data_IF_060387121532
#
_entry.id   IF_060387121532
#
_cell.length_a   1.000
_cell.length_b   1.000
_cell.length_c   1.000
_cell.angle_alpha   90.00
_cell.angle_beta   90.00
_cell.angle_gamma   90.00
#
_symmetry.space_group_name_H-M   'P 1'
#
loop_
_entity.id
_entity.type
_entity.pdbx_description
1 polymer ?
#
# COMPACT_ATOMS: atom_id res chain seq x y z
N UNK A 1 12.17 5.37 51.86
CA UNK A 1 13.10 5.70 50.36
C UNK A 1 12.76 5.04 49.80
N UNK A 2 11.98 4.64 49.21
CA UNK A 2 10.99 4.50 48.19
C UNK A 2 11.60 4.37 47.26
N UNK A 3 12.51 3.50 46.48
CA UNK A 3 12.69 3.49 44.89
C UNK A 3 11.63 3.12 43.97
N UNK A 4 10.74 4.19 43.21
CA UNK A 4 9.84 3.79 42.55
C UNK A 4 10.32 3.44 41.14
N UNK A 5 10.85 2.19 40.94
CA UNK A 5 10.84 1.70 39.72
C UNK A 5 9.76 1.14 38.93
N UNK A 6 9.69 2.58 38.12
CA UNK A 6 8.72 2.63 37.20
C UNK A 6 9.35 2.25 35.72
N UNK A 7 9.31 0.80 35.64
CA UNK A 7 9.63 -0.01 33.93
C UNK A 7 8.79 0.23 33.27
N UNK A 8 9.03 1.70 32.54
CA UNK A 8 7.93 1.52 31.41
C UNK A 8 8.31 0.35 30.45
N UNK A 9 7.58 -0.55 30.34
CA UNK A 9 7.46 -1.70 29.71
C UNK A 9 7.32 -1.16 28.26
N UNK A 10 8.45 -0.99 27.36
CA UNK A 10 7.84 -0.54 25.96
C UNK A 10 7.68 -1.74 25.22
N UNK A 11 6.16 -2.22 25.39
CA UNK A 11 5.87 -2.77 24.22
C UNK A 11 6.44 -2.59 23.19
N UNK A 12 7.27 -3.45 22.70
CA UNK A 12 8.01 -3.72 21.36
C UNK A 12 7.19 -4.00 20.10
N UNK A 13 6.27 -3.31 19.56
CA UNK A 13 5.21 -3.93 18.68
C UNK A 13 5.92 -4.28 17.64
N UNK A 14 5.26 -4.91 16.90
CA UNK A 14 6.29 -5.27 15.33
C UNK A 14 5.40 -3.90 14.25
N UNK A 15 5.72 -4.06 13.60
CA UNK A 15 5.47 -3.32 12.22
C UNK A 15 4.50 -4.21 10.99
N UNK A 16 3.14 -3.42 11.13
CA UNK A 16 1.89 -4.53 10.59
C UNK A 16 1.41 -3.79 9.29
N UNK A 17 1.57 -4.95 8.09
CA UNK A 17 0.45 -4.14 7.31
C UNK A 17 -0.35 -5.32 6.80
N UNK A 18 -1.63 -4.05 6.71
CA UNK A 18 -3.02 -4.43 6.63
C UNK A 18 -3.45 -4.59 5.04
N UNK A 19 -3.79 -5.49 4.24
CA UNK A 19 -4.25 -5.48 3.01
C UNK A 19 -5.65 -5.45 3.17
N UNK A 20 -6.03 -3.95 2.56
CA UNK A 20 -7.69 -3.26 2.37
C UNK A 20 -7.78 -3.63 1.15
N UNK A 21 -6.84 -4.05 0.10
CA UNK A 21 -7.42 -4.45 -1.23
C UNK A 21 -6.39 -4.75 -2.09
N UNK A 22 -6.70 -6.14 -2.88
CA UNK A 22 -5.79 -7.30 -3.48
C UNK A 22 -6.31 -7.41 -4.82
N UNK A 23 -6.95 -6.56 -5.01
CA UNK A 23 -7.54 -6.93 -6.83
C UNK A 23 -6.94 -5.77 -7.79
N UNK A 24 -7.35 -6.18 -9.19
CA UNK A 24 -6.87 -5.05 -9.68
C UNK A 24 -8.34 -3.69 -9.98
N UNK A 25 -7.86 -3.26 -10.83
CA UNK A 25 -8.24 -1.54 -10.97
C UNK A 25 -10.09 -2.14 -11.02
N UNK A 26 -10.34 -3.32 -11.53
CA UNK A 26 -11.80 -3.23 -11.44
C UNK A 26 -12.68 -3.78 -10.37
N UNK A 27 -11.36 -4.56 -9.32
CA UNK A 27 -11.88 -5.18 -8.45
C UNK A 27 -12.44 -6.35 -8.48
N UNK A 28 -12.80 -7.34 -7.57
CA UNK A 28 -13.65 -8.92 -7.82
C UNK A 28 -14.61 -8.67 -6.94
N UNK A 29 -16.13 -9.09 -7.47
CA UNK A 29 -16.45 -9.13 -8.81
C UNK A 29 -16.32 -8.18 -9.32
N UNK A 30 -16.27 -8.49 -11.06
CA UNK A 30 -16.18 -7.15 -11.56
C UNK A 30 -17.70 -6.76 -12.56
N UNK A 31 -18.17 -6.05 -12.46
CA UNK A 31 -19.51 -5.40 -12.99
C UNK A 31 -20.39 -6.17 -13.99
N UNK A 32 -21.27 -7.16 -14.22
CA UNK A 32 -21.81 -7.66 -15.32
C UNK A 32 -20.96 -8.70 -15.46
N UNK A 33 -20.05 -9.50 -14.70
CA UNK A 33 -19.23 -10.64 -14.88
C UNK A 33 -19.87 -12.09 -14.18
N UNK A 34 -20.06 -12.79 -14.50
CA UNK A 34 -20.81 -13.95 -14.49
C UNK A 34 -19.96 -15.44 -14.24
N UNK A 35 -18.76 -15.04 -14.32
CA UNK A 35 -17.26 -15.63 -13.84
C UNK A 35 -17.33 -16.93 -12.53
N UNK A 36 -17.02 -17.89 -12.87
CA UNK A 36 -16.78 -18.71 -11.69
C UNK A 36 -16.16 -18.11 -10.26
N UNK A 37 -15.11 -17.05 -10.37
CA UNK A 37 -14.75 -16.35 -9.27
C UNK A 37 -15.47 -14.83 -9.01
N UNK A 38 -15.76 -14.47 -9.72
CA UNK A 38 -16.62 -13.45 -9.59
C UNK A 38 -18.05 -13.78 -8.83
N UNK A 39 -18.89 -15.04 -8.91
CA UNK A 39 -20.01 -15.82 -8.73
C UNK A 39 -19.66 -16.81 -7.13
N UNK A 40 -18.04 -16.84 -6.82
CA UNK A 40 -17.39 -17.38 -5.49
C UNK A 40 -18.47 -16.76 -4.41
N UNK A 41 -18.49 -17.84 -3.30
CA UNK A 41 -18.54 -17.26 -2.22
C UNK A 41 -17.65 -17.25 -1.40
N UNK A 42 -17.02 -17.80 -1.49
CA UNK A 42 -14.74 -17.54 -0.84
C UNK A 42 -14.61 -16.20 -0.90
N UNK A 43 -14.40 -15.76 0.78
CA UNK A 43 -14.28 -14.14 0.44
C UNK A 43 -12.70 -13.95 0.02
N UNK A 44 -11.92 -14.73 0.06
CA UNK A 44 -10.43 -14.73 -0.49
C UNK A 44 -10.46 -14.25 -1.88
N UNK A 45 -11.80 -14.68 -2.87
CA UNK A 45 -12.29 -14.33 -4.36
C UNK A 45 -13.24 -13.10 -4.12
N UNK A 46 -12.91 -12.15 -3.01
CA UNK A 46 -13.55 -10.66 -3.11
C UNK A 46 -12.39 -9.86 -3.11
N UNK A 47 -12.13 -8.66 -4.07
CA UNK A 47 -11.02 -8.22 -3.83
C UNK A 47 -11.46 -6.67 -4.11
N UNK A 48 -11.29 -5.53 -3.14
CA UNK A 48 -10.95 -4.34 -3.19
C UNK A 48 -10.18 -3.93 -4.02
N UNK A 49 -10.13 -2.91 -4.75
CA UNK A 49 -9.43 -2.04 -5.66
C UNK A 49 -7.74 -2.16 -4.76
N UNK A 50 -6.27 -2.71 -5.01
CA UNK A 50 -5.17 -2.57 -4.17
C UNK A 50 -5.00 -1.29 -3.44
N UNK A 51 -4.83 -1.28 -1.55
CA UNK A 51 -4.40 -0.80 -0.77
C UNK A 51 -3.84 -1.25 0.23
N UNK A 52 -2.90 -0.58 0.90
CA UNK A 52 -2.57 -1.30 2.21
C UNK A 52 -2.36 -0.02 3.41
N UNK A 53 -2.71 -0.57 4.60
CA UNK A 53 -2.46 0.59 5.61
C UNK A 53 -1.27 -0.62 6.52
N UNK A 54 -0.32 0.90 6.98
CA UNK A 54 0.75 0.34 7.68
C UNK A 54 0.86 0.39 9.14
N UNK A 55 0.48 -0.07 10.20
CA UNK A 55 1.01 0.59 11.55
C UNK A 55 2.26 0.07 11.76
N UNK A 56 2.98 1.42 12.33
CA UNK A 56 4.56 1.31 12.77
C UNK A 56 4.61 0.67 14.09
N UNK A 57 6.07 0.69 14.93
CA UNK A 57 6.66 -0.04 16.07
C UNK A 57 5.91 1.18 16.99
N UNK A 58 6.57 2.49 16.28
CA UNK A 58 6.06 3.61 16.92
C UNK A 58 4.48 4.34 16.63
N UNK A 59 3.53 3.69 16.64
CA UNK A 59 2.04 3.78 16.36
C UNK A 59 1.73 5.51 15.47
N UNK A 60 2.51 5.06 14.15
CA UNK A 60 2.16 6.11 13.04
C UNK A 60 1.54 4.94 11.92
N UNK A 61 0.46 5.77 11.78
CA UNK A 61 -0.44 4.78 10.34
C UNK A 61 -0.29 5.39 8.76
N UNK A 62 0.04 4.55 8.18
CA UNK A 62 0.54 4.52 6.69
C UNK A 62 -0.30 4.05 5.81
N UNK A 63 -0.77 5.40 5.16
CA UNK A 63 -2.05 4.87 3.98
C UNK A 63 -1.11 4.57 2.92
N UNK A 64 -0.80 3.21 2.14
CA UNK A 64 -0.54 3.35 0.42
C UNK A 64 -2.02 2.94 -0.31
N UNK A 65 -1.91 4.27 -1.40
CA UNK A 65 -2.95 4.30 -1.73
C UNK A 65 -4.61 4.76 -1.57
N UNK A 66 -5.05 5.48 -2.48
CA UNK A 66 -6.62 5.61 -1.67
C UNK A 66 -7.50 5.44 -3.31
N UNK A 67 -8.00 4.17 -3.23
CA UNK A 67 -8.74 3.95 -4.31
C UNK A 67 -9.83 4.42 -3.80
N UNK A 68 -11.24 3.73 -5.17
CA UNK A 68 -12.47 4.38 -5.08
C UNK A 68 -13.36 3.72 -4.00
N UNK A 69 -12.62 2.47 -3.41
CA UNK A 69 -13.28 2.06 -2.30
C UNK A 69 -12.68 1.93 -0.61
N UNK A 70 -12.08 3.26 -0.32
CA UNK A 70 -10.89 3.84 0.30
C UNK A 70 -12.36 4.33 1.48
N UNK A 71 -13.54 4.60 1.27
CA UNK A 71 -13.95 4.46 2.33
C UNK A 71 -14.43 3.79 2.81
N UNK A 72 -14.92 2.16 1.86
CA UNK A 72 -15.75 0.99 2.77
C UNK A 72 -14.40 0.15 3.24
N UNK A 73 -12.96 0.32 2.57
CA UNK A 73 -11.76 -0.19 3.53
C UNK A 73 -11.78 0.48 4.99
N UNK A 74 -12.30 1.54 5.20
CA UNK A 74 -11.70 2.18 6.13
C UNK A 74 -12.38 1.51 7.42
N UNK A 75 -14.03 1.73 7.22
CA UNK A 75 -14.97 0.81 7.64
C UNK A 75 -14.65 -0.66 8.52
N UNK A 76 -14.18 -1.28 7.36
CA UNK A 76 -14.28 -2.56 7.34
C UNK A 76 -12.90 -3.50 8.21
N UNK A 77 -12.30 -2.35 8.36
CA UNK A 77 -11.32 -2.33 8.67
C UNK A 77 -10.69 -1.45 10.36
N UNK A 78 -11.63 -0.79 10.61
CA UNK A 78 -12.09 0.25 11.64
C UNK A 78 -10.69 1.13 12.03
N UNK A 79 -10.61 1.67 10.53
CA UNK A 79 -9.26 2.76 10.40
C UNK A 79 -9.45 4.12 10.98
N UNK A 80 -8.89 4.64 11.90
CA UNK A 80 -9.51 5.51 12.65
C UNK A 80 -8.27 6.44 12.73
N UNK A 81 -7.47 6.29 12.19
CA UNK A 81 -6.12 7.36 12.03
C UNK A 81 -5.37 7.14 11.20
N UNK A 82 -4.71 8.30 10.30
CA UNK A 82 -3.64 8.03 9.05
C UNK A 82 -2.65 9.81 9.55
N UNK A 83 -1.84 9.31 9.58
CA UNK A 83 -0.91 10.05 9.56
C UNK A 83 0.07 10.69 8.83
N UNK A 84 0.05 9.70 7.42
CA UNK A 84 0.65 9.73 6.30
C UNK A 84 0.09 9.14 5.00
N UNK A 85 0.10 9.57 3.65
CA UNK A 85 -0.41 8.70 2.34
C UNK A 85 0.49 8.61 1.69
N UNK A 86 0.78 7.24 0.84
CA UNK A 86 1.81 7.56 -0.10
C UNK A 86 1.01 6.80 -1.10
N UNK A 87 1.54 7.72 -2.20
CA UNK A 87 1.14 6.89 -3.74
C UNK A 87 1.79 6.33 -4.42
N UNK A 88 1.05 5.26 -4.84
CA UNK A 88 2.49 4.63 -6.24
C UNK A 88 2.28 5.39 -7.56
N UNK A 89 1.16 5.14 -7.95
CA UNK A 89 0.60 6.59 -8.90
C UNK A 89 -0.54 6.80 -8.93
N UNK A 90 -1.17 7.86 -10.48
CA UNK A 90 -2.21 8.55 -10.33
C UNK A 90 -3.22 8.08 -11.06
N UNK A 91 -3.05 6.31 -11.28
CA UNK A 91 -4.54 5.76 -11.85
C UNK A 91 -5.35 5.66 -10.93
N UNK A 92 -7.25 6.04 -11.58
CA UNK A 92 -7.89 5.75 -10.99
C UNK A 92 -8.24 5.11 -9.59
N UNK A 93 -8.23 3.62 -9.90
CA UNK A 93 -8.06 2.91 -8.71
C UNK A 93 -7.32 3.45 -7.38
N UNK A 94 -5.89 3.42 -7.73
CA UNK A 94 -4.90 4.32 -6.72
C UNK A 94 -5.57 5.33 -6.00
N UNK A 95 -6.29 6.41 -6.73
CA UNK A 95 -5.99 7.08 -6.47
C UNK A 95 -7.79 8.40 -6.32
N UNK A 96 -8.82 7.88 -6.59
CA UNK A 96 -10.01 8.87 -6.69
C UNK A 96 -11.16 8.13 -5.55
N UNK A 97 -10.43 7.89 -4.36
CA UNK A 97 -10.88 7.84 -2.48
C UNK A 97 -10.42 9.21 -2.03
N UNK A 98 -9.45 10.06 -2.89
CA UNK A 98 -8.71 11.14 -1.50
C UNK A 98 -9.63 11.56 -1.25
N UNK A 99 -10.97 12.58 -1.93
CA UNK A 99 -11.78 13.43 -1.07
C UNK A 99 -12.05 12.73 0.22
N UNK A 100 -12.68 11.68 0.03
CA UNK A 100 -12.50 10.70 1.97
C UNK A 100 -11.10 11.32 2.72
N UNK A 101 -10.48 11.55 2.60
CA UNK A 101 -9.17 11.98 3.37
C UNK A 101 -9.76 13.48 4.10
N UNK A 102 -10.55 13.82 3.81
CA UNK A 102 -11.12 15.16 4.52
C UNK A 102 -12.09 14.72 6.03
N UNK A 103 -11.64 13.27 6.39
CA UNK A 103 -12.37 12.77 7.31
C UNK A 103 -11.08 13.11 8.40
N UNK A 104 -9.56 12.53 7.99
CA UNK A 104 -8.83 12.82 8.85
C UNK A 104 -7.53 14.47 8.61
N UNK A 105 -8.31 15.15 7.46
CA UNK A 105 -7.99 16.40 7.78
C UNK A 105 -8.54 17.25 6.65
N UNK A 106 -9.29 18.32 7.17
CA UNK A 106 -10.28 19.19 6.61
C UNK A 106 -9.94 20.59 6.58
N UNK A 107 -9.89 21.23 4.91
CA UNK A 107 -10.28 22.66 5.04
C UNK A 107 -11.53 22.77 5.15
N UNK A 108 -11.68 24.16 5.63
CA UNK A 108 -13.25 24.45 5.88
C UNK A 108 -13.22 26.43 5.43
N UNK A 109 -14.46 27.25 4.81
CA UNK A 109 -14.63 28.14 4.54
C UNK A 109 -14.20 28.91 6.09
N UNK A 110 -15.13 28.24 7.17
CA UNK A 110 -15.63 29.05 8.79
C UNK A 110 -15.15 27.59 9.82
N UNK A 111 -14.86 28.14 10.80
CA UNK A 111 -14.39 26.96 11.64
C UNK A 111 -15.74 26.52 12.08
N UNK A 112 -15.69 25.09 12.39
CA UNK A 112 -16.91 24.65 12.81
C UNK A 112 -17.33 24.30 13.99
N UNK A 113 -18.48 24.53 14.54
CA UNK A 113 -18.77 23.97 15.83
C UNK A 113 -18.66 23.02 16.83
N UNK A 114 -18.57 21.78 15.41
CA UNK A 114 -19.33 20.84 16.16
C UNK A 114 -17.58 20.24 16.47
N UNK A 115 -17.68 19.34 17.76
CA UNK A 115 -16.23 19.10 18.30
C UNK A 115 -15.50 18.32 17.04
N UNK A 116 -16.29 16.85 16.46
CA UNK A 116 -15.66 16.37 15.96
C UNK A 116 -15.15 17.49 14.05
N UNK A 117 -15.76 17.78 13.87
CA UNK A 117 -15.31 18.68 12.71
C UNK A 117 -14.40 20.07 12.67
N UNK A 118 -14.20 20.18 13.58
CA UNK A 118 -13.43 21.00 14.80
C UNK A 118 -11.90 20.58 14.63
N UNK A 119 -11.90 19.46 15.48
CA UNK A 119 -10.85 18.64 15.40
C UNK A 119 -10.53 18.55 13.88
N UNK A 120 -11.21 18.14 12.93
CA UNK A 120 -10.66 17.91 11.82
C UNK A 120 -9.34 19.22 11.14
N UNK A 121 -10.92 19.86 11.51
CA UNK A 121 -10.08 21.51 11.15
C UNK A 121 -9.31 22.45 11.16
N UNK A 122 -8.87 21.99 12.77
CA UNK A 122 -7.68 22.43 12.95
C UNK A 122 -6.34 21.29 13.19
N UNK A 123 -6.73 19.98 12.45
CA UNK A 123 -5.31 19.17 12.36
C UNK A 123 -4.57 19.40 11.15
N UNK A 124 -3.22 19.34 10.91
CA UNK A 124 -2.42 19.67 10.34
C UNK A 124 -2.93 19.10 8.74
N UNK A 125 -2.49 19.88 7.55
CA UNK A 125 -2.52 19.23 6.39
C UNK A 125 -1.92 17.50 6.44
N UNK A 126 -2.25 16.74 5.66
CA UNK A 126 -2.13 15.23 5.63
C UNK A 126 -1.18 15.16 4.59
N UNK A 127 0.10 15.01 5.18
CA UNK A 127 1.15 14.63 4.00
C UNK A 127 1.09 13.62 3.05
N UNK A 128 1.22 14.09 1.98
CA UNK A 128 1.10 12.96 0.60
C UNK A 128 2.05 12.72 0.01
N UNK A 129 3.04 11.55 0.15
CA UNK A 129 4.17 11.37 -1.03
C UNK A 129 3.59 10.53 -2.21
N UNK A 130 4.80 11.15 -3.04
CA UNK A 130 4.49 10.54 -4.48
C UNK A 130 5.52 11.02 -5.45
N UNK A 131 5.38 10.29 -6.84
CA UNK A 131 6.74 10.95 -7.50
C UNK A 131 5.88 11.83 -8.14
N UNK A 132 6.85 12.50 -9.12
CA UNK A 132 6.72 14.22 -9.61
C UNK A 132 5.41 13.72 -10.35
N UNK A 133 5.60 13.32 -11.37
CA UNK A 133 3.90 12.98 -12.08
C UNK A 133 2.56 12.61 -11.71
N UNK A 134 2.49 11.84 -10.43
CA UNK A 134 1.33 11.65 -9.66
C UNK A 134 1.01 12.92 -9.12
N UNK A 135 2.29 14.05 -8.22
CA UNK A 135 2.12 15.00 -7.89
C UNK A 135 1.35 16.11 -8.63
N UNK A 136 1.66 16.28 -10.57
CA UNK A 136 1.20 16.80 -10.79
C UNK A 136 -0.23 16.73 -11.51
N UNK A 137 0.08 15.04 -11.29
CA UNK A 137 -1.83 14.88 -11.94
C UNK A 137 -2.77 15.05 -10.79
N UNK A 138 -2.32 14.72 -9.40
CA UNK A 138 -2.96 15.32 -8.36
C UNK A 138 -3.61 16.76 -8.33
N UNK A 139 -2.50 17.87 -8.39
CA UNK A 139 -2.99 19.36 -8.38
C UNK A 139 -3.52 19.54 -9.49
N UNK A 140 -3.63 18.93 -10.86
CA UNK A 140 -4.53 19.03 -12.05
C UNK A 140 -6.30 18.87 -11.83
N UNK A 141 -6.32 17.46 -11.40
CA UNK A 141 -7.73 17.16 -11.40
C UNK A 141 -8.10 16.97 -9.76
N UNK A 142 -8.01 17.31 -8.63
CA UNK A 142 -8.67 17.58 -7.46
C UNK A 142 -7.52 19.42 -7.47
N UNK A 143 -7.78 20.55 -8.30
CA UNK A 143 -6.77 21.89 -7.80
C UNK A 143 -7.86 22.49 -6.99
N UNK A 144 -9.14 22.08 -6.73
CA UNK A 144 -9.98 23.10 -5.68
C UNK A 144 -9.38 22.02 -4.07
N UNK A 145 -8.24 21.31 -3.49
CA UNK A 145 -7.68 20.95 -2.65
C UNK A 145 -7.04 22.16 -2.18
N UNK A 146 -6.47 22.84 -3.54
CA UNK A 146 -5.22 23.93 -3.18
C UNK A 146 -5.91 25.07 -3.55
N UNK A 147 -7.10 25.56 -3.77
CA UNK A 147 -7.71 26.71 -3.58
C UNK A 147 -9.00 26.91 -2.50
N UNK A 148 -8.21 28.02 -1.97
CA UNK A 148 -9.17 28.89 -0.77
C UNK A 148 -10.77 28.30 -0.88
N UNK A 149 -11.19 28.13 0.06
CA UNK A 149 -12.85 27.41 -0.03
C UNK A 149 -13.79 28.48 0.47
N UNK A 150 -14.35 28.63 -0.58
CA UNK A 150 -15.08 29.76 -1.10
C UNK A 150 -16.39 29.96 0.13
N UNK A 151 -17.32 28.76 -0.28
CA UNK A 151 -18.52 28.57 0.38
C UNK A 151 -18.70 27.00 0.58
N UNK A 152 -19.67 26.77 1.60
CA UNK A 152 -20.22 25.34 2.07
C UNK A 152 -19.33 24.18 2.68
N UNK A 153 -19.20 23.12 2.57
CA UNK A 153 -18.53 22.19 2.79
C UNK A 153 -17.14 22.43 2.91
N UNK A 154 -16.56 20.95 3.45
CA UNK A 154 -14.64 21.11 3.63
C UNK A 154 -14.21 20.49 2.49
N UNK A 155 -12.66 20.10 2.06
CA UNK A 155 -12.19 19.23 0.82
C UNK A 155 -11.10 18.87 2.30
N UNK A 156 -10.58 17.86 1.56
CA UNK A 156 -9.12 17.38 1.99
C UNK A 156 -8.22 18.37 2.33
N UNK A 157 -7.44 18.55 3.31
CA UNK A 157 -6.48 19.42 3.38
C UNK A 157 -5.09 18.10 3.55
N UNK A 158 -4.49 18.53 2.30
CA UNK A 158 -3.52 17.71 2.05
C UNK A 158 -2.29 18.49 1.52
N UNK A 159 -1.15 18.00 1.84
CA UNK A 159 0.15 18.55 1.53
C UNK A 159 1.10 17.74 0.56
N UNK A 160 1.00 17.90 -0.26
CA UNK A 160 2.01 17.09 -1.46
C UNK A 160 3.30 17.19 -0.97
N UNK A 161 4.44 15.76 -1.10
CA UNK A 161 5.66 16.12 -1.32
C UNK A 161 6.07 14.98 -2.10
N UNK A 162 7.23 15.36 -2.94
CA UNK A 162 7.95 14.51 -4.02
C UNK A 162 8.78 13.66 -3.88
N UNK A 163 8.89 12.49 -3.41
CA UNK A 163 9.91 11.89 -2.64
C UNK A 163 10.42 11.07 -3.75
N UNK A 164 11.66 11.59 -3.43
CA UNK A 164 12.64 10.94 -4.85
C UNK A 164 13.90 10.50 -3.75
N UNK A 165 13.99 10.77 -2.00
CA UNK A 165 15.22 9.89 -1.60
C UNK A 165 14.42 9.30 -0.54
N UNK A 166 14.93 8.97 -0.07
CA UNK A 166 14.27 8.19 1.35
C UNK A 166 14.13 8.56 2.78
N UNK A 167 12.87 8.90 3.13
CA UNK A 167 12.60 9.98 4.45
C UNK A 167 12.15 9.15 5.66
N UNK A 168 11.51 9.57 6.48
CA UNK A 168 11.46 9.16 7.70
C UNK A 168 9.78 9.76 8.18
N UNK A 169 9.08 8.62 8.67
CA UNK A 169 7.59 9.14 9.26
C UNK A 169 7.63 8.33 10.68
N UNK A 170 7.81 9.01 12.07
CA UNK A 170 8.11 8.61 12.83
C UNK A 170 9.48 7.49 12.96
N UNK A 171 9.66 6.56 13.35
CA UNK A 171 10.70 5.93 13.51
C UNK A 171 10.82 5.03 12.06
N UNK A 172 10.44 5.02 10.85
CA UNK A 172 10.17 3.83 10.37
C UNK A 172 10.95 4.77 8.56
N UNK A 173 11.46 3.91 8.32
CA UNK A 173 12.40 4.84 7.05
C UNK A 173 11.51 3.94 6.07
N UNK A 174 10.99 5.16 4.83
CA UNK A 174 10.20 4.60 3.71
C UNK A 174 11.57 5.40 2.85
N UNK A 175 11.43 4.37 1.71
CA UNK A 175 12.31 4.34 0.36
C UNK A 175 11.28 4.26 -0.78
N UNK A 176 11.37 5.35 -1.86
CA UNK A 176 10.75 5.28 -2.94
C UNK A 176 11.73 4.17 -3.71
N UNK A 177 10.72 3.51 -4.50
CA UNK A 177 11.61 2.02 -5.27
C UNK A 177 11.19 2.59 -6.41
N UNK A 178 11.92 3.19 -7.60
CA UNK A 178 11.48 3.52 -9.04
C UNK A 178 11.05 2.30 -9.73
N UNK A 179 9.84 2.19 -10.34
CA UNK A 179 9.20 1.01 -11.52
C UNK A 179 8.37 1.05 -12.27
N UNK A 180 8.59 0.97 -13.59
CA UNK A 180 7.14 1.28 -14.41
C UNK A 180 6.51 0.23 -14.56
N UNK A 181 4.97 0.96 -14.87
CA UNK A 181 3.76 0.32 -15.65
C UNK A 181 3.84 0.61 -16.72
N UNK A 182 4.14 -0.19 -18.15
CA UNK A 182 4.56 0.14 -19.01
C UNK A 182 5.27 1.43 -18.94
N UNK A 183 4.81 1.94 -19.95
CA UNK A 183 5.50 3.45 -19.85
C UNK A 183 5.10 4.95 -19.06
N UNK A 184 4.69 3.88 -17.57
CA UNK A 184 4.26 5.44 -16.71
C UNK A 184 5.00 4.49 -16.06
N UNK A 185 5.96 5.68 -15.25
CA UNK A 185 7.04 5.65 -13.69
C UNK A 185 5.66 5.13 -13.06
N UNK A 186 5.87 4.34 -11.97
CA UNK A 186 5.24 4.31 -10.56
C UNK A 186 6.20 4.19 -9.50
N UNK A 187 6.12 4.05 -8.25
CA UNK A 187 6.41 4.26 -7.10
C UNK A 187 6.46 2.77 -6.13
N UNK A 188 7.30 1.90 -5.93
CA UNK A 188 6.97 1.26 -5.02
C UNK A 188 7.45 1.92 -3.45
N UNK A 189 7.18 0.98 -2.51
CA UNK A 189 6.96 1.42 -1.04
C UNK A 189 8.26 0.65 -0.75
N UNK A 190 9.49 0.98 -0.02
CA UNK A 190 10.26 0.10 1.43
C UNK A 190 9.94 0.60 2.34
N UNK A 191 9.52 -0.01 3.54
CA UNK A 191 8.98 0.40 4.87
C UNK A 191 10.52 -0.47 5.89
N UNK A 192 11.27 0.11 6.60
CA UNK A 192 12.28 -0.22 6.85
C UNK A 192 12.29 0.43 8.87
N UNK A 193 12.37 -0.59 9.44
CA UNK A 193 12.35 -0.30 10.53
C UNK A 193 13.67 -1.20 11.30
N UNK A 194 14.09 0.07 12.17
CA UNK A 194 15.21 -0.96 13.35
C UNK A 194 14.61 -1.18 14.95
N UNK A 195 14.86 -2.30 15.20
CA UNK A 195 14.78 -3.21 16.62
C UNK A 195 15.82 -3.94 16.74
N UNK A 196 16.38 -3.61 18.21
CA UNK A 196 17.33 -4.34 18.68
C UNK A 196 18.87 -4.30 17.68
N UNK A 197 19.27 -2.88 16.80
CA UNK A 197 20.43 -2.94 15.86
C UNK A 197 19.55 -4.01 14.31
N UNK A 198 18.85 -4.65 14.51
CA UNK A 198 18.35 -5.48 13.86
C UNK A 198 16.93 -5.03 12.58
N UNK A 199 17.88 -4.27 11.13
CA UNK A 199 16.99 -3.90 10.55
C UNK A 199 16.13 -4.92 9.85
N UNK A 200 14.65 -4.71 9.56
CA UNK A 200 13.45 -5.42 8.79
C UNK A 200 12.63 -4.87 8.35
N UNK A 201 12.49 -5.17 7.09
CA UNK A 201 11.36 -4.70 6.38
C UNK A 201 10.33 -4.99 5.33
N UNK A 202 9.18 -4.23 4.86
CA UNK A 202 8.43 -5.01 3.66
C UNK A 202 8.47 -3.78 2.91
N UNK A 203 8.50 -4.88 1.23
CA UNK A 203 7.93 -4.17 0.15
C UNK A 203 7.00 -3.95 -0.46
N UNK A 204 6.35 -2.94 -0.81
CA UNK A 204 5.20 -2.89 -1.43
C UNK A 204 5.11 -2.40 -2.65
N UNK A 205 5.45 -3.60 -3.97
CA UNK A 205 6.02 -3.21 -5.10
C UNK A 205 4.33 -3.70 -6.50
N UNK A 206 3.46 -2.89 -6.36
CA UNK A 206 2.21 -2.49 -7.13
C UNK A 206 2.29 -2.08 -8.06
N UNK A 207 1.21 -2.04 -9.06
CA UNK A 207 0.85 -1.74 -10.35
C UNK A 207 2.83 -1.65 -11.11
N UNK A 208 3.15 -2.67 -11.64
CA UNK A 208 4.23 -2.49 -12.37
C UNK A 208 4.50 -4.02 -13.44
N UNK A 209 5.16 -3.78 -14.29
CA UNK A 209 5.60 -4.74 -15.05
C UNK A 209 7.16 -4.84 -15.28
N UNK A 210 7.78 -3.60 -15.00
CA UNK A 210 9.37 -4.08 -15.35
C UNK A 210 9.83 -3.09 -13.28
N UNK A 211 10.80 -3.87 -13.08
CA UNK A 211 11.87 -3.35 -12.04
C UNK A 211 13.54 -3.41 -12.74
N UNK A 212 14.29 -2.03 -12.22
CA UNK A 212 15.30 -2.46 -12.75
C UNK A 212 16.09 -2.94 -11.64
N UNK A 213 17.21 -3.61 -12.29
CA UNK A 213 18.29 -4.01 -11.20
C UNK A 213 18.81 -2.95 -10.54
N UNK A 214 18.89 -1.96 -10.90
CA UNK A 214 18.90 -0.65 -9.83
C UNK A 214 18.17 -0.09 -8.72
N UNK A 215 16.77 -0.56 -9.09
CA UNK A 215 15.77 -0.60 -8.01
C UNK A 215 15.88 -1.54 -6.95
N UNK A 216 16.27 -3.26 -7.77
CA UNK A 216 16.37 -4.31 -6.78
C UNK A 216 17.45 -3.67 -5.53
N UNK A 217 19.01 -3.49 -6.59
CA UNK A 217 20.37 -3.06 -5.89
C UNK A 217 19.73 -2.52 -4.26
N UNK A 218 18.91 -1.14 -5.20
CA UNK A 218 18.17 0.24 -3.70
C UNK A 218 17.26 -0.55 -2.63
N UNK A 219 16.53 -1.71 -3.12
CA UNK A 219 15.85 -2.59 -2.39
C UNK A 219 16.98 -2.96 -1.14
N UNK A 220 17.92 -4.07 -1.52
CA UNK A 220 19.00 -4.56 -0.77
C UNK A 220 20.02 -4.08 -0.11
N UNK A 221 20.03 -2.62 -0.73
CA UNK A 221 20.66 -1.87 0.13
C UNK A 221 20.13 -1.08 1.53
N UNK A 222 18.95 -0.70 1.34
CA UNK A 222 18.31 -0.22 2.17
C UNK A 222 17.27 -1.36 3.38
N UNK A 223 17.36 -2.04 3.07
CA UNK A 223 16.02 -3.08 4.01
C UNK A 223 16.31 -3.75 4.96
N UNK A 224 17.94 -4.23 4.38
CA UNK A 224 18.73 -5.10 5.70
C UNK A 224 18.03 -6.46 5.71
N UNK A 225 16.72 -7.02 6.19
CA UNK A 225 16.44 -8.01 6.06
C UNK A 225 14.72 -8.20 5.28
N UNK A 226 14.76 -8.65 4.03
CA UNK A 226 13.30 -8.21 3.67
C UNK A 226 12.23 -9.30 3.95
N UNK A 227 11.46 -9.30 4.67
CA UNK A 227 10.73 -10.11 5.85
C UNK A 227 9.77 -10.65 4.69
N UNK A 228 9.02 -9.38 4.40
CA UNK A 228 8.21 -9.33 3.16
C UNK A 228 8.05 -8.64 1.92
N UNK A 229 7.72 -9.43 0.91
CA UNK A 229 7.58 -8.54 -0.39
C UNK A 229 6.11 -8.70 -0.87
N UNK A 230 5.49 -7.98 -0.91
CA UNK A 230 3.88 -7.58 -1.77
C UNK A 230 4.53 -7.19 -3.45
N UNK A 231 4.16 -7.88 -4.19
CA UNK A 231 4.49 -7.47 -5.72
C UNK A 231 3.46 -7.99 -6.56
N UNK A 232 3.00 -6.93 -8.21
CA UNK A 232 2.13 -7.25 -8.38
C UNK A 232 1.84 -8.31 -8.94
N UNK A 233 1.06 -8.94 -9.37
CA UNK A 233 1.02 -10.43 -9.65
C UNK A 233 -0.72 -10.78 -10.36
N UNK A 234 -0.59 -9.90 -11.67
CA UNK A 234 -2.01 -9.80 -12.37
C UNK A 234 -2.83 -11.29 -12.50
N UNK A 235 -2.33 -12.17 -13.10
CA UNK A 235 -3.00 -13.11 -13.63
C UNK A 235 -2.00 -14.26 -14.28
N UNK A 236 -2.62 -15.39 -14.97
CA UNK A 236 -1.47 -16.69 -15.39
C UNK A 236 -1.18 -16.04 -17.11
N UNK A 237 -1.93 -15.02 -17.63
CA UNK A 237 -1.70 -14.74 -18.57
C UNK A 237 -0.63 -13.28 -18.82
N UNK A 238 0.04 -13.49 -19.83
CA UNK A 238 1.02 -11.90 -20.14
C UNK A 238 -0.22 -10.61 -20.08
N UNK A 239 0.44 -9.59 -19.79
CA UNK A 239 -0.20 -8.31 -20.20
C UNK A 239 1.19 -7.36 -19.97
N UNK A 240 0.46 -6.35 -20.54
CA UNK A 240 1.50 -5.32 -21.20
C UNK A 240 2.15 -4.31 -20.22
N UNK A 241 1.06 -4.12 -18.95
CA UNK A 241 1.64 -3.49 -17.96
C UNK A 241 1.70 -3.96 -16.60
N UNK A 242 1.52 -4.93 -16.16
CA UNK A 242 1.37 -6.11 -15.02
C UNK A 242 2.05 -7.15 -15.38
N UNK A 243 3.17 -7.63 -14.04
CA UNK A 243 3.90 -9.02 -14.37
C UNK A 243 2.67 -9.98 -14.03
N UNK A 244 2.52 -10.78 -14.92
CA UNK A 244 1.94 -12.14 -14.71
C UNK A 244 2.48 -13.02 -13.81
N UNK A 245 1.97 -14.39 -13.31
CA UNK A 245 2.28 -14.55 -11.97
C UNK A 245 3.92 -15.30 -12.29
N UNK A 246 3.90 -15.73 -13.27
CA UNK A 246 5.28 -16.09 -14.06
C UNK A 246 6.25 -14.88 -13.86
N UNK A 247 5.92 -14.08 -14.32
CA UNK A 247 7.05 -12.99 -14.48
C UNK A 247 7.18 -12.30 -12.50
N UNK A 248 5.97 -12.41 -11.92
CA UNK A 248 6.17 -11.68 -10.68
C UNK A 248 7.30 -12.94 -10.13
N UNK A 249 7.14 -14.16 -9.66
CA UNK A 249 7.99 -15.12 -9.44
C UNK A 249 9.37 -14.76 -10.25
N UNK A 250 9.85 -15.04 -10.91
CA UNK A 250 10.91 -14.08 -11.57
C UNK A 250 11.73 -12.72 -11.10
N UNK A 251 11.17 -11.01 -10.79
CA UNK A 251 11.13 -10.49 -9.84
C UNK A 251 11.53 -10.92 -8.34
N UNK A 252 10.69 -11.52 -8.19
CA UNK A 252 10.64 -12.26 -6.52
C UNK A 252 11.96 -13.13 -6.44
N UNK A 253 12.58 -13.86 -7.26
CA UNK A 253 13.45 -14.18 -7.01
C UNK A 253 15.13 -13.97 -7.02
N UNK A 254 14.68 -12.33 -7.63
CA UNK A 254 16.17 -11.61 -7.61
C UNK A 254 15.95 -10.58 -6.62
N UNK A 255 15.03 -10.39 -6.24
CA UNK A 255 14.34 -9.31 -4.66
C UNK A 255 14.76 -9.94 -3.35
N UNK A 256 14.11 -11.27 -3.62
CA UNK A 256 14.53 -12.29 -2.26
C UNK A 256 13.59 -11.95 -0.91
N UNK A 257 12.90 -12.52 -0.69
CA UNK A 257 12.43 -11.96 0.95
C UNK A 257 11.86 -13.46 1.69
N UNK A 258 11.67 -13.38 2.64
CA UNK A 258 10.81 -14.71 3.09
C UNK A 258 9.72 -14.83 3.12
N UNK A 259 8.51 -13.93 2.61
CA UNK A 259 7.37 -13.93 2.30
C UNK A 259 7.29 -13.28 1.20
N UNK A 260 6.33 -14.08 -0.08
CA UNK A 260 6.44 -13.13 -1.20
C UNK A 260 4.55 -13.14 -0.84
N UNK A 261 3.75 -11.93 -1.34
CA UNK A 261 2.66 -12.01 -1.12
C UNK A 261 2.11 -11.28 -2.69
N UNK A 262 1.39 -12.13 -3.76
CA UNK A 262 0.78 -11.31 -4.94
C UNK A 262 -0.71 -10.47 -4.48
N UNK A 263 -0.37 -9.47 -5.29
CA UNK A 263 -1.80 -8.56 -5.44
C UNK A 263 -1.67 -8.52 -6.77
N UNK A 264 -2.89 -7.26 -6.38
CA UNK A 264 -3.36 -6.93 -8.01
C UNK A 264 -3.90 -7.94 -8.77
N UNK A 265 -5.14 -8.72 -8.15
CA UNK A 265 -5.14 -9.74 -8.70
C UNK A 265 -6.49 -9.83 -9.25
N UNK A 266 -6.90 -10.15 -10.70
CA UNK A 266 -8.03 -10.57 -11.55
C UNK A 266 -8.48 -11.31 -11.21
N UNK A 267 -9.86 -11.69 -11.74
CA UNK A 267 -10.89 -12.58 -11.89
C UNK A 267 -11.02 -13.46 -12.37
N UNK A 268 -9.39 -13.75 -13.02
CA UNK A 268 -9.38 -15.13 -13.93
C UNK A 268 -9.21 -16.11 -13.82
N UNK A 269 -8.52 -16.37 -12.28
CA UNK A 269 -8.18 -17.05 -11.40
C UNK A 269 -8.66 -17.08 -9.93
N UNK A 270 -9.02 -18.23 -9.61
CA UNK A 270 -9.13 -18.48 -8.05
C UNK A 270 -8.53 -18.36 -6.99
N UNK A 271 -8.62 -17.48 -5.72
CA UNK A 271 -7.30 -17.39 -4.69
C UNK A 271 -6.50 -19.01 -5.15
N UNK A 272 -7.45 -20.08 -4.85
CA UNK A 272 -6.68 -21.49 -4.71
C UNK A 272 -5.42 -22.01 -6.41
N UNK A 273 -6.63 -21.64 -7.37
CA UNK A 273 -6.02 -21.43 -8.58
C UNK A 273 -4.67 -21.38 -8.75
N UNK A 274 -4.43 -19.93 -7.97
CA UNK A 274 -2.95 -19.35 -7.59
C UNK A 274 -2.25 -20.07 -7.14
N UNK A 275 -2.82 -20.20 -5.73
CA UNK A 275 -1.96 -21.12 -5.18
C UNK A 275 -1.11 -22.16 -5.64
N UNK A 276 -2.07 -23.04 -6.40
CA UNK A 276 -1.24 -24.23 -7.34
C UNK A 276 -0.45 -24.21 -8.06
N UNK A 277 -0.82 -22.44 -8.85
CA UNK A 277 0.35 -21.94 -10.11
C UNK A 277 1.31 -22.01 -9.27
N UNK A 278 1.45 -21.18 -8.81
CA UNK A 278 2.42 -20.59 -7.96
C UNK A 278 3.09 -22.08 -7.42
N UNK A 279 2.77 -23.05 -6.54
CA UNK A 279 3.17 -24.38 -6.08
C UNK A 279 4.20 -25.27 -7.11
N UNK A 280 3.25 -25.25 -8.45
CA UNK A 280 4.21 -25.69 -9.53
C UNK A 280 5.10 -25.28 -10.35
N UNK A 281 5.15 -23.58 -9.94
CA UNK A 281 5.81 -22.95 -10.86
C UNK A 281 7.08 -22.29 -10.00
N UNK A 282 7.00 -21.80 -8.46
CA UNK A 282 8.14 -21.70 -7.77
C UNK A 282 9.55 -22.31 -7.80
N UNK A 283 9.25 -23.68 -7.73
CA UNK A 283 10.74 -24.41 -7.52
C UNK A 283 11.77 -24.41 -8.83
N UNK A 284 11.15 -23.68 -9.77
CA UNK A 284 11.86 -23.35 -11.28
C UNK A 284 12.59 -22.28 -10.97
N UNK A 285 12.61 -21.38 -9.91
CA UNK A 285 13.53 -20.46 -9.76
C UNK A 285 14.35 -20.28 -8.16
N UNK A 286 15.58 -20.40 -8.69
CA UNK A 286 16.97 -21.29 -7.44
C UNK A 286 16.47 -19.71 -7.06
N UNK A 287 16.40 -18.78 -6.78
CA UNK A 287 16.05 -17.33 -5.68
C UNK A 287 15.39 -17.51 -4.80
N UNK A 288 13.78 -18.29 -5.10
CA UNK A 288 12.93 -18.62 -4.45
C UNK A 288 13.48 -19.80 -3.42
N UNK A 289 14.07 -20.56 -3.51
CA UNK A 289 14.78 -21.96 -2.30
C UNK A 289 14.18 -21.55 -0.66
N UNK A 290 14.65 -20.20 -0.77
CA UNK A 290 14.98 -19.42 0.81
C UNK A 290 13.40 -19.12 1.60
N UNK A 291 12.45 -18.70 0.11
CA UNK A 291 11.42 -18.40 0.65
C UNK A 291 10.69 -19.47 1.55
N UNK A 292 9.67 -18.72 2.69
CA UNK A 292 9.11 -19.70 4.02
C UNK A 292 7.39 -19.84 3.34
N UNK A 293 7.39 -19.00 2.46
CA UNK A 293 6.29 -18.40 1.90
C UNK A 293 5.97 -17.82 0.49
N UNK A 294 4.86 -18.28 -0.42
CA UNK A 294 4.85 -17.25 -1.42
C UNK A 294 3.11 -17.83 -1.63
N UNK A 295 2.51 -16.79 -1.57
CA UNK A 295 0.79 -17.00 -1.48
C UNK A 295 0.11 -15.46 -2.65
N UNK A 296 -0.92 -15.79 -3.15
CA UNK A 296 -1.50 -14.54 -3.40
C UNK A 296 -2.18 -14.00 -1.89
N UNK A 297 -1.72 -12.62 -1.69
CA UNK A 297 -3.04 -11.88 -0.82
C UNK A 297 -4.19 -11.63 -0.60
N UNK A 298 -4.90 -11.44 0.25
CA UNK A 298 -6.90 -11.33 0.13
C UNK A 298 -6.75 -10.07 1.05
N UNK A 299 -8.17 -9.51 0.64
CA UNK A 299 -8.41 -8.27 1.82
C UNK A 299 -8.42 -8.95 3.22
N UNK A 300 -8.06 -7.70 3.85
CA UNK A 300 -8.39 -7.63 5.41
C UNK A 300 -7.22 -8.79 6.07
N UNK A 301 -6.16 -9.50 5.35
CA UNK A 301 -5.35 -10.05 5.68
C UNK A 301 -3.99 -9.03 6.35
N UNK A 302 -3.50 -9.91 7.63
CA UNK A 302 -2.28 -9.21 8.40
C UNK A 302 -1.03 -9.73 8.46
N UNK A 303 -0.46 -9.22 8.18
CA UNK A 303 1.11 -9.38 8.31
C UNK A 303 1.95 -8.27 9.05
N UNK A 304 3.14 -8.99 9.86
CA UNK A 304 3.55 -8.62 10.66
C UNK A 304 5.30 -8.85 10.67
N UNK A 305 5.98 -7.62 10.97
CA UNK A 305 7.53 -7.75 10.56
C UNK A 305 8.12 -7.77 12.34
#
# INVERSE_FOLDING_TARGET
MEIDFNVIFFYNKDMKLTFLGTGTSQGVPVIACDCPVCKSTDPKNRRYRSSVYIQTNDDKFILVDVGPEFRLQCLENDIKKIDAVLLTHSHADHLHGIDDLRIFSCSMFREPKDPQSLERYKAPPLPVYTNKICAEDISHRFSYFFMPVKEGGGCAKVQIHIAEDSFFIGNTQITPIPMMHGHLPTTGWLFTETKNDVKKSIAYLTDCNYISDDSIRLIHEKCGHLEHLVIDGLMIKEHSTHFNFLQALEASSKIQADYIWFTHITHKESHNQIIEYIKQNAPSFPGLQTAKSILPAFDRQVIEC
#
